data_IF_612649987829
#
_entry.id   IF_612649987829
#
_cell.length_a   1.000
_cell.length_b   1.000
_cell.length_c   1.000
_cell.angle_alpha   90.00
_cell.angle_beta   90.00
_cell.angle_gamma   90.00
#
_symmetry.space_group_name_H-M   'P 1'
#
loop_
_entity.id
_entity.type
_entity.pdbx_description
1 polymer ?
#
# COMPACT_ATOMS: atom_id res chain seq x y z
N UNK A 1 -32.31 -35.10 -4.30
CA UNK A 1 -31.93 -34.28 -3.35
C UNK A 1 -30.34 -33.68 -3.98
N UNK A 2 -29.57 -33.96 -4.57
CA UNK A 2 -28.39 -33.47 -5.52
C UNK A 2 -29.02 -32.23 -5.99
N UNK A 3 -29.60 -32.01 -6.89
CA UNK A 3 -30.55 -30.66 -7.18
C UNK A 3 -30.49 -29.50 -6.42
N UNK A 4 -31.32 -29.71 -5.10
CA UNK A 4 -31.85 -28.88 -4.41
C UNK A 4 -30.53 -28.69 -3.56
N UNK A 5 -29.65 -29.42 -3.45
CA UNK A 5 -28.18 -28.75 -2.47
C UNK A 5 -27.09 -27.99 -3.58
N UNK A 6 -27.54 -28.20 -4.76
CA UNK A 6 -26.58 -27.45 -6.10
C UNK A 6 -27.58 -26.29 -5.57
N UNK A 7 -28.96 -26.56 -5.92
CA UNK A 7 -29.57 -25.20 -6.22
C UNK A 7 -29.47 -24.05 -4.79
N UNK A 8 -29.34 -24.71 -3.46
CA UNK A 8 -29.21 -24.01 -2.21
C UNK A 8 -27.56 -23.57 -2.46
N UNK A 9 -26.57 -24.00 -2.77
CA UNK A 9 -25.27 -23.73 -3.08
C UNK A 9 -25.03 -22.44 -4.07
N UNK A 10 -26.23 -22.42 -4.71
CA UNK A 10 -25.91 -21.66 -5.63
C UNK A 10 -26.37 -20.67 -5.06
N UNK A 11 -27.43 -20.46 -4.16
CA UNK A 11 -28.51 -19.27 -3.67
C UNK A 11 -27.62 -19.03 -2.75
N UNK A 12 -26.52 -19.64 -2.02
CA UNK A 12 -25.90 -19.08 -0.57
C UNK A 12 -24.41 -18.30 -1.38
N UNK A 13 -24.03 -18.83 -2.57
CA UNK A 13 -22.88 -18.18 -3.36
C UNK A 13 -23.18 -17.13 -4.25
N UNK A 14 -24.66 -16.83 -4.46
CA UNK A 14 -25.31 -15.61 -4.68
C UNK A 14 -25.57 -14.34 -3.66
N UNK A 15 -25.95 -15.06 -2.58
CA UNK A 15 -26.13 -14.32 -1.23
C UNK A 15 -24.70 -13.62 -0.97
N UNK A 16 -23.72 -14.62 -0.59
CA UNK A 16 -21.82 -13.83 -0.46
C UNK A 16 -21.54 -13.23 -1.66
N UNK A 17 -21.95 -13.50 -2.87
CA UNK A 17 -21.47 -11.93 -4.02
C UNK A 17 -22.19 -10.49 -3.93
N UNK A 18 -23.48 -11.24 -3.89
CA UNK A 18 -24.39 -9.55 -3.32
C UNK A 18 -24.18 -8.67 -1.97
N UNK A 19 -23.47 -9.89 -0.59
CA UNK A 19 -22.95 -9.39 0.36
C UNK A 19 -21.30 -8.18 0.09
N UNK A 20 -20.93 -9.27 -0.58
CA UNK A 20 -19.12 -8.47 -0.67
C UNK A 20 -19.63 -7.38 -1.62
N UNK A 21 -20.47 -6.86 -3.02
CA UNK A 21 -20.68 -6.17 -3.25
C UNK A 21 -21.31 -5.06 -2.76
N UNK A 22 -22.33 -4.89 -1.71
CA UNK A 22 -23.18 -4.16 -1.08
C UNK A 22 -22.02 -3.60 0.25
N UNK A 23 -20.99 -4.25 0.77
CA UNK A 23 -20.01 -4.11 1.83
C UNK A 23 -19.33 -3.60 0.78
N UNK A 24 -18.47 -3.65 -0.26
CA UNK A 24 -17.43 -2.89 -0.33
C UNK A 24 -18.11 -1.25 -1.25
N UNK A 25 -19.17 -0.88 -1.65
CA UNK A 25 -20.15 0.47 -1.86
C UNK A 25 -20.49 0.78 -0.29
N UNK A 26 -20.50 0.51 0.91
CA UNK A 26 -21.54 0.87 1.91
C UNK A 26 -19.60 1.37 2.62
N UNK A 27 -18.88 0.84 2.97
CA UNK A 27 -17.77 0.55 3.81
C UNK A 27 -16.59 1.05 3.02
N UNK A 28 -15.90 0.91 1.34
CA UNK A 28 -14.99 1.00 0.79
C UNK A 28 -14.56 2.33 0.90
N UNK A 29 -15.30 3.32 0.67
CA UNK A 29 -15.35 4.54 0.62
C UNK A 29 -14.60 5.32 2.50
N UNK A 30 -14.94 4.41 3.92
CA UNK A 30 -14.52 4.76 5.07
C UNK A 30 -12.90 4.39 5.19
N UNK A 31 -13.04 3.28 4.53
CA UNK A 31 -11.47 2.09 4.87
C UNK A 31 -10.54 3.56 3.89
N UNK A 32 -10.95 3.56 2.58
CA UNK A 32 -10.37 4.84 1.35
C UNK A 32 -9.36 5.84 2.48
N UNK A 33 -10.72 6.20 2.74
CA UNK A 33 -9.95 7.66 3.54
C UNK A 33 -9.49 7.66 4.76
N UNK A 34 -9.75 6.45 5.76
CA UNK A 34 -9.25 6.34 6.88
C UNK A 34 -7.24 6.10 6.40
N UNK A 35 -7.08 5.41 5.28
CA UNK A 35 -6.15 4.68 4.82
C UNK A 35 -5.67 6.25 4.38
N UNK A 36 -5.62 6.90 3.58
CA UNK A 36 -5.47 8.16 3.19
C UNK A 36 -4.70 9.09 4.28
N UNK A 37 -6.11 9.24 5.31
CA UNK A 37 -5.53 9.69 6.59
C UNK A 37 -4.11 9.51 7.07
N UNK A 38 -4.64 8.22 7.57
CA UNK A 38 -2.98 7.34 8.25
C UNK A 38 -1.66 7.78 7.59
N UNK A 39 -1.97 7.13 6.01
CA UNK A 39 -0.43 7.29 5.19
C UNK A 39 0.35 8.79 5.62
N UNK A 40 -0.93 9.71 5.24
CA UNK A 40 -0.16 11.16 5.65
C UNK A 40 0.15 11.71 7.15
N UNK A 41 -0.20 10.79 8.14
CA UNK A 41 0.42 10.78 9.58
C UNK A 41 1.50 10.16 9.66
N UNK A 42 2.09 8.76 8.63
CA UNK A 42 3.39 8.19 8.63
C UNK A 42 4.27 8.82 8.15
N UNK A 43 3.79 9.50 7.07
CA UNK A 43 4.89 10.42 5.98
C UNK A 43 5.42 11.70 6.04
N UNK A 44 6.34 12.29 6.46
CA UNK A 44 6.88 13.44 6.62
C UNK A 44 6.89 13.81 5.13
N UNK A 45 6.50 13.79 3.88
CA UNK A 45 7.19 13.90 2.64
C UNK A 45 5.46 13.76 1.86
N UNK A 46 5.16 14.66 1.08
CA UNK A 46 3.52 15.01 -0.19
C UNK A 46 3.58 13.37 -1.04
N UNK A 47 2.36 13.12 -0.64
CA UNK A 47 2.09 11.57 -1.73
C UNK A 47 1.16 12.30 -2.37
N UNK A 48 1.21 12.19 -4.02
CA UNK A 48 0.36 12.29 -4.47
C UNK A 48 -0.49 10.86 -5.17
N UNK A 49 -2.27 11.00 -4.88
CA UNK A 49 -2.38 10.09 -6.00
C UNK A 49 -3.67 10.30 -6.65
N UNK A 50 -3.62 9.49 -7.68
CA UNK A 50 -5.19 9.69 -8.99
C UNK A 50 -6.29 9.75 -8.26
N UNK A 51 -6.49 8.64 -7.16
CA UNK A 51 -7.53 8.03 -7.15
C UNK A 51 -7.34 6.75 -6.45
N UNK A 52 -8.28 6.33 -5.42
CA UNK A 52 -8.02 5.36 -4.16
C UNK A 52 -9.36 4.46 -4.34
N UNK A 53 -9.48 3.16 -4.63
CA UNK A 53 -10.75 2.20 -4.81
C UNK A 53 -10.52 1.42 -3.30
N UNK A 54 -11.86 0.68 -2.60
CA UNK A 54 -11.65 -0.26 -1.96
C UNK A 54 -12.09 -1.84 -2.89
N UNK A 55 -11.27 -2.55 -2.76
CA UNK A 55 -11.72 -4.01 -3.95
C UNK A 55 -11.30 -5.01 -3.03
N UNK A 56 -12.27 -6.17 -2.98
CA UNK A 56 -12.63 -7.27 -2.61
C UNK A 56 -11.78 -8.66 -3.15
N UNK A 57 -12.03 -7.95 -4.72
CA UNK A 57 -11.88 -9.06 -6.02
C UNK A 57 -10.21 -9.45 -6.10
N UNK A 58 -9.35 -8.28 -6.16
CA UNK A 58 -8.22 -7.99 -6.99
C UNK A 58 -7.36 -8.57 -5.82
N UNK A 59 -7.45 -8.94 -4.73
CA UNK A 59 -6.36 -10.11 -3.82
C UNK A 59 -7.20 -10.39 -3.17
N UNK A 60 -8.73 -11.23 -3.45
CA UNK A 60 -9.23 -12.17 -3.07
C UNK A 60 -7.94 -13.30 -2.19
N UNK A 61 -8.79 -13.97 -1.23
CA UNK A 61 -9.63 -13.64 -0.40
C UNK A 61 -9.13 -12.45 1.09
N UNK A 62 -8.76 -11.58 0.36
CA UNK A 62 -8.28 -10.36 1.24
C UNK A 62 -9.28 -9.39 0.86
N UNK A 63 -9.23 -8.28 1.46
CA UNK A 63 -9.65 -6.96 0.98
C UNK A 63 -7.96 -6.33 0.85
N UNK A 64 -8.58 -4.82 -0.24
CA UNK A 64 -7.37 -4.12 -0.32
C UNK A 64 -7.91 -3.16 -1.08
N UNK A 65 -7.09 -2.27 -0.18
CA UNK A 65 -7.18 -0.78 -1.39
C UNK A 65 -6.17 0.16 -1.99
N UNK A 66 -7.00 -0.19 -3.88
CA UNK A 66 -6.11 0.47 -4.90
C UNK A 66 -6.25 1.77 -5.21
N UNK A 67 -4.40 2.29 -4.77
CA UNK A 67 -4.33 3.41 -5.12
C UNK A 67 -3.76 3.56 -6.47
N UNK A 68 -4.41 4.59 -7.50
CA UNK A 68 -3.86 4.79 -8.48
C UNK A 68 -2.91 6.09 -8.66
N UNK A 69 -1.73 5.83 -9.38
CA UNK A 69 -0.75 7.08 -10.00
C UNK A 69 -0.20 7.60 -8.57
N UNK A 70 0.74 6.75 -8.00
CA UNK A 70 0.77 6.93 -6.77
C UNK A 70 2.66 7.33 -6.70
N UNK A 71 2.25 8.86 -6.41
CA UNK A 71 3.86 9.74 -6.48
C UNK A 71 4.15 9.61 -5.21
N UNK A 72 5.28 9.16 -4.94
CA UNK A 72 5.93 9.68 -3.47
C UNK A 72 7.16 10.34 -3.50
N UNK A 73 7.45 12.06 -2.60
CA UNK A 73 8.28 12.90 -3.24
C UNK A 73 9.50 12.17 -2.31
N UNK A 74 10.85 12.86 -2.34
CA UNK A 74 12.25 12.71 -1.57
C UNK A 74 11.86 13.24 -0.56
N UNK A 75 12.93 12.34 0.56
CA UNK A 75 12.99 13.43 1.82
C UNK A 75 13.86 14.64 1.42
N UNK A 76 14.64 15.71 2.15
CA UNK A 76 15.15 16.34 1.81
C UNK A 76 14.98 16.52 1.27
N UNK A 77 14.40 18.14 0.50
CA UNK A 77 14.41 18.44 -0.37
C UNK A 77 15.01 19.91 -0.60
N UNK A 78 15.95 20.02 0.37
CA UNK A 78 17.27 21.11 0.29
C UNK A 78 18.42 20.33 -0.21
N UNK A 79 18.39 18.97 -0.26
CA UNK A 79 19.85 18.25 -0.41
C UNK A 79 19.38 17.45 -1.48
N UNK A 80 18.01 16.72 -2.61
CA UNK A 80 17.94 16.27 -3.67
C UNK A 80 16.53 17.03 -4.35
N UNK A 81 16.13 18.17 -3.65
CA UNK A 81 15.15 19.46 -4.96
C UNK A 81 13.92 18.50 -4.87
N UNK A 82 13.24 18.98 -6.29
CA UNK A 82 11.68 18.60 -6.09
C UNK A 82 11.77 17.18 -6.71
N UNK A 83 12.74 16.35 -6.26
CA UNK A 83 13.08 14.53 -6.75
C UNK A 83 11.88 13.71 -6.29
N UNK A 84 11.70 12.70 -6.78
CA UNK A 84 10.51 11.90 -6.61
C UNK A 84 11.14 10.26 -6.63
N UNK A 85 10.68 10.06 -4.91
CA UNK A 85 11.12 8.57 -4.48
C UNK A 85 11.07 7.48 -4.94
N UNK A 86 9.43 7.86 -5.69
CA UNK A 86 8.99 6.53 -6.24
C UNK A 86 7.22 7.28 -7.23
N UNK A 87 7.77 6.52 -8.14
CA UNK A 87 6.35 6.30 -8.91
C UNK A 87 5.61 4.98 -9.15
N UNK A 88 4.36 4.78 -8.63
CA UNK A 88 3.76 3.58 -8.97
C UNK A 88 2.19 3.57 -9.93
N UNK A 89 2.08 2.91 -10.66
CA UNK A 89 0.73 2.83 -11.40
C UNK A 89 -0.30 2.25 -10.77
N UNK A 90 0.00 1.08 -10.03
CA UNK A 90 -0.88 0.75 -9.01
C UNK A 90 0.14 0.14 -7.81
N UNK A 91 -0.94 0.50 -6.22
CA UNK A 91 -0.13 0.61 -5.26
C UNK A 91 -1.34 -0.62 -4.68
N UNK A 92 -1.49 -1.49 -3.71
CA UNK A 92 -2.65 -2.26 -3.00
C UNK A 92 -2.17 -2.72 -1.89
N UNK A 93 -2.93 -1.93 -0.48
CA UNK A 93 -2.72 -1.86 0.72
C UNK A 93 -3.93 -3.08 0.85
N UNK A 94 -3.24 -4.34 1.42
CA UNK A 94 -3.62 -5.36 1.89
C UNK A 94 -4.46 -5.71 2.81
N UNK A 95 -5.90 -5.79 3.49
CA UNK A 95 -5.97 -5.74 4.86
C UNK A 95 -6.64 -7.44 5.16
N UNK A 96 -6.60 -7.66 6.51
CA UNK A 96 -7.11 -9.24 6.47
C UNK A 96 -8.84 -8.58 7.02
N UNK A 97 -9.66 -9.17 6.13
CA UNK A 97 -10.88 -8.80 5.71
C UNK A 97 -12.02 -9.15 7.22
N UNK A 98 -11.32 -10.37 7.86
CA UNK A 98 -11.69 -10.31 9.51
C UNK A 98 -11.72 -9.33 10.71
N UNK A 99 -10.27 -8.85 10.43
CA UNK A 99 -9.66 -7.73 11.06
C UNK A 99 -10.44 -6.83 10.90
N UNK A 100 -10.90 -6.47 9.29
CA UNK A 100 -11.73 -5.14 8.69
C UNK A 100 -12.75 -4.69 9.37
N UNK A 101 -13.72 -6.44 9.69
CA UNK A 101 -15.10 -6.34 10.34
C UNK A 101 -15.01 -5.62 11.67
N UNK A 102 -13.91 -6.12 12.54
CA UNK A 102 -13.89 -5.55 13.53
C UNK A 102 -13.18 -3.71 13.61
N UNK A 103 -13.16 -3.28 12.60
CA UNK A 103 -12.21 -2.23 12.99
C UNK A 103 -11.03 -2.13 12.99
N UNK A 104 -10.48 -3.33 12.45
CA UNK A 104 -8.60 -3.04 12.80
C UNK A 104 -8.61 -3.08 11.41
N UNK A 105 -8.00 -1.56 11.34
CA UNK A 105 -7.09 -1.62 9.74
C UNK A 105 -5.59 -1.88 9.57
N UNK A 106 -5.72 -3.12 9.94
CA UNK A 106 -4.48 -3.36 10.01
C UNK A 106 -3.89 -4.01 8.85
N UNK A 107 -2.90 -3.00 7.86
CA UNK A 107 -2.43 -3.22 6.49
C UNK A 107 -1.47 -4.44 6.91
N UNK A 108 -1.58 -5.75 6.39
CA UNK A 108 -1.07 -6.85 6.57
C UNK A 108 0.22 -6.86 5.42
N UNK A 109 -0.34 -6.32 4.17
CA UNK A 109 0.78 -6.77 2.70
C UNK A 109 0.66 -5.18 2.00
N UNK A 110 1.71 -4.74 1.37
CA UNK A 110 2.23 -3.82 0.48
C UNK A 110 2.36 -4.50 -1.15
N UNK A 111 1.46 -4.42 -2.32
CA UNK A 111 2.14 -4.87 -3.25
C UNK A 111 2.50 -3.29 -4.55
N UNK A 112 3.12 -3.15 -4.74
CA UNK A 112 3.57 -1.89 -5.44
C UNK A 112 3.36 -2.83 -7.18
N UNK A 113 3.08 -1.86 -8.52
CA UNK A 113 2.93 -2.49 -9.48
C UNK A 113 3.41 -1.35 -10.65
N UNK A 114 4.30 -1.72 -11.37
CA UNK A 114 4.56 -0.95 -12.67
C UNK A 114 4.88 0.55 -12.06
N UNK A 115 6.30 0.53 -11.89
CA UNK A 115 6.85 2.07 -11.39
C UNK A 115 8.39 2.06 -11.54
N UNK A 116 9.07 2.63 -10.90
CA UNK A 116 10.17 3.70 -11.14
C UNK A 116 10.92 4.02 -9.27
N UNK A 117 11.72 3.43 -8.74
CA UNK A 117 11.78 3.51 -7.22
C UNK A 117 13.13 4.09 -7.22
N UNK A 118 13.40 5.25 -6.96
CA UNK A 118 14.96 6.18 -6.53
C UNK A 118 15.52 6.24 -5.64
N UNK A 119 16.44 5.85 -4.94
CA UNK A 119 17.14 5.41 -4.15
C UNK A 119 18.27 6.25 -3.98
N UNK A 120 18.56 7.51 -3.27
CA UNK A 120 19.34 8.15 -3.14
C UNK A 120 20.33 8.59 -1.74
N UNK A 121 21.17 8.38 -2.00
CA UNK A 121 21.81 8.81 -0.52
C UNK A 121 23.53 9.96 -0.94
N UNK A 122 23.47 10.71 -0.06
CA UNK A 122 24.22 12.12 -0.51
C UNK A 122 25.09 11.92 0.19
N UNK A 123 26.30 12.78 -0.48
CA UNK A 123 27.51 12.94 0.15
C UNK A 123 27.62 12.97 2.16
N UNK A 124 26.64 13.44 2.48
CA UNK A 124 26.27 14.04 3.75
C UNK A 124 25.61 12.61 4.19
N UNK A 125 25.27 12.13 4.45
CA UNK A 125 24.81 10.67 4.35
C UNK A 125 23.09 11.16 4.86
N UNK A 126 22.73 11.91 4.03
CA UNK A 126 21.40 11.99 4.05
C UNK A 126 20.70 11.25 2.84
N UNK A 127 19.00 10.39 3.17
CA UNK A 127 18.69 8.98 2.43
C UNK A 127 17.62 10.11 2.12
N UNK A 128 17.12 9.99 0.41
CA UNK A 128 15.82 10.75 0.25
C UNK A 128 15.14 9.85 0.51
N UNK A 129 15.10 8.44 0.77
CA UNK A 129 13.67 7.50 1.64
C UNK A 129 13.76 7.94 2.88
N UNK A 130 14.42 8.67 3.52
CA UNK A 130 13.85 8.86 5.45
C UNK A 130 12.59 9.68 5.37
N UNK A 131 11.48 8.65 4.46
CA UNK A 131 10.37 9.39 4.23
C UNK A 131 9.07 9.27 5.75
N UNK A 132 9.52 8.33 6.67
CA UNK A 132 8.99 8.30 7.68
C UNK A 132 8.94 9.37 8.96
N UNK A 133 8.12 9.51 9.48
CA UNK A 133 8.30 10.19 10.88
C UNK A 133 8.85 9.29 12.03
N UNK A 134 9.99 9.72 12.82
CA UNK A 134 10.62 9.30 13.75
C UNK A 134 9.78 8.55 14.30
N UNK A 135 9.33 7.30 14.69
CA UNK A 135 8.23 6.95 16.00
C UNK A 135 9.04 7.49 16.78
N UNK A 136 7.93 8.45 18.23
CA UNK A 136 8.32 8.81 19.42
C UNK A 136 7.30 7.26 19.97
N UNK A 137 8.02 6.54 20.73
CA UNK A 137 7.86 5.32 21.31
C UNK A 137 6.61 5.48 21.90
N UNK A 138 6.10 7.08 22.72
CA UNK A 138 4.89 6.91 23.32
C UNK A 138 3.76 7.51 22.77
N UNK A 139 3.55 6.80 21.69
CA UNK A 139 1.98 7.11 21.34
C UNK A 139 1.27 5.91 21.37
N UNK A 140 0.77 5.68 22.55
CA UNK A 140 -0.22 4.59 23.12
C UNK A 140 -2.32 5.38 22.28
N UNK A 141 -2.14 6.56 22.21
CA UNK A 141 -3.03 7.01 21.62
C UNK A 141 -3.64 6.30 20.16
N UNK A 142 -4.16 5.10 20.29
CA UNK A 142 -5.69 4.87 19.52
C UNK A 142 -5.37 5.14 17.83
N UNK A 143 -4.88 5.33 17.18
CA UNK A 143 -4.30 5.30 15.67
C UNK A 143 -4.76 3.78 15.49
N UNK A 144 -6.09 4.31 14.52
CA UNK A 144 -7.13 2.93 14.08
C UNK A 144 -6.06 2.56 13.12
N UNK A 145 -5.19 2.42 12.38
CA UNK A 145 -4.60 2.03 11.52
C UNK A 145 -2.92 1.76 12.20
N UNK A 146 -2.81 -0.24 12.02
CA UNK A 146 -1.36 -0.49 12.22
C UNK A 146 -0.62 -0.85 10.95
N UNK A 147 0.56 -0.24 11.07
CA UNK A 147 1.56 -0.53 9.94
C UNK A 147 1.98 -2.11 10.37
N UNK A 148 1.62 -3.35 9.89
CA UNK A 148 2.17 -4.48 10.02
C UNK A 148 2.13 -5.22 9.20
N UNK A 149 3.41 -4.44 8.26
CA UNK A 149 3.14 -5.35 6.67
C UNK A 149 4.58 -6.34 6.50
N UNK A 150 3.86 -7.19 6.67
CA UNK A 150 4.59 -8.51 6.90
C UNK A 150 5.10 -8.75 5.43
N UNK A 151 4.53 -8.78 4.63
CA UNK A 151 5.18 -9.14 3.37
C UNK A 151 4.85 -7.84 1.91
N UNK A 152 5.85 -7.89 1.30
CA UNK A 152 6.02 -6.96 0.30
C UNK A 152 5.70 -7.10 -1.14
N UNK A 153 5.45 -7.35 -1.97
CA UNK A 153 5.60 -7.73 -3.52
C UNK A 153 5.78 -6.18 -4.23
N UNK A 154 6.97 -6.47 -5.08
CA UNK A 154 6.92 -5.79 -6.37
C UNK A 154 6.93 -6.29 -7.58
N UNK A 155 6.66 -6.04 -8.91
CA UNK A 155 5.71 -6.10 -10.03
C UNK A 155 6.40 -4.98 -10.90
N UNK A 156 7.27 -4.96 -11.68
CA UNK A 156 7.27 -4.65 -13.16
C UNK A 156 8.04 -3.61 -12.68
N UNK A 157 8.77 -3.01 -11.62
CA UNK A 157 9.34 -1.98 -11.06
C UNK A 157 10.55 -1.69 -11.52
N UNK A 158 10.84 -0.75 -12.21
CA UNK A 158 12.96 -0.35 -12.34
C UNK A 158 13.18 0.21 -11.08
N UNK A 159 14.11 0.04 -10.28
CA UNK A 159 15.20 0.95 -9.48
C UNK A 159 15.96 1.04 -9.62
N UNK A 160 16.70 2.05 -8.88
CA UNK A 160 17.84 3.17 -9.37
C UNK A 160 18.04 3.45 -7.87
N UNK A 161 19.97 2.91 -7.84
CA UNK A 161 20.05 2.76 -6.47
C UNK A 161 21.43 3.97 -6.61
N UNK A 162 21.67 5.52 -6.02
CA UNK A 162 22.46 5.50 -6.25
C UNK A 162 23.55 6.32 -4.78
N UNK A 163 24.66 5.96 -4.02
CA UNK A 163 25.16 6.67 -3.33
C UNK A 163 26.26 7.59 -3.50
N UNK A 164 26.24 8.64 -3.26
CA UNK A 164 26.76 9.55 -3.63
C UNK A 164 28.33 9.51 -2.40
N UNK A 165 28.12 9.22 -1.23
CA UNK A 165 29.08 9.20 -0.44
C UNK A 165 29.91 7.28 -0.65
N UNK A 166 29.57 6.10 -1.18
CA UNK A 166 29.98 5.05 -1.43
C UNK A 166 30.90 5.13 -2.84
N UNK A 167 30.14 6.16 -4.03
CA UNK A 167 30.48 6.42 -5.26
C UNK A 167 29.65 5.11 -6.16
N UNK A 168 28.51 4.09 -5.61
CA UNK A 168 27.64 3.31 -6.17
C UNK A 168 26.59 3.95 -6.99
N UNK A 169 26.31 3.80 -7.82
CA UNK A 169 25.11 3.02 -8.77
C UNK A 169 24.67 2.20 -9.38
N UNK A 170 23.79 1.96 -9.28
CA UNK A 170 22.75 0.25 -9.23
C UNK A 170 21.33 0.53 -10.27
N UNK A 171 21.27 0.35 -11.18
CA UNK A 171 20.02 0.16 -12.28
C UNK A 171 19.61 -1.32 -12.07
N UNK A 172 18.39 -1.35 -11.10
CA UNK A 172 17.29 -2.82 -11.60
C UNK A 172 16.59 -2.96 -12.10
N UNK A 173 16.30 -4.07 -12.67
CA UNK A 173 14.83 -4.32 -13.21
C UNK A 173 14.07 -5.55 -12.61
N UNK A 174 13.03 -5.43 -11.93
CA UNK A 174 12.13 -5.96 -10.92
C UNK A 174 11.03 -6.91 -11.73
N UNK A 175 11.14 -7.79 -12.32
CA UNK A 175 9.99 -8.41 -13.06
C UNK A 175 8.94 -8.92 -11.84
N UNK A 176 9.49 -9.41 -10.73
CA UNK A 176 8.48 -9.71 -9.37
C UNK A 176 9.80 -9.95 -8.57
N UNK A 177 9.17 -9.43 -7.18
CA UNK A 177 9.93 -9.55 -5.99
C UNK A 177 8.63 -9.97 -4.73
N UNK A 178 8.91 -11.16 -4.22
CA UNK A 178 8.16 -11.10 -2.87
C UNK A 178 9.04 -11.32 -1.86
N UNK A 179 8.64 -10.40 -0.93
CA UNK A 179 9.79 -10.44 0.90
C UNK A 179 8.58 -10.50 1.61
N UNK A 180 9.21 -11.69 2.68
CA UNK A 180 7.80 -11.79 3.68
C UNK A 180 8.71 -11.69 5.24
#
# INVERSE_FOLDING_TARGET
>A
IAIRILLGLLLLLLLLLVAAIVFEKRWGGAVVRQCISELNNYLCVPVTISGAEFTFFDNFPHASVHLHDVVVRSAHPETFGDDTLLIAHSVFLVFNPMKLLRKDYTISACHTQQGFLSLRTASNGKNNFDIFHPSSESDTLATSLRLSVNQFRLSQMACSFNSAKSKLSVDLFISSLNAK
#
